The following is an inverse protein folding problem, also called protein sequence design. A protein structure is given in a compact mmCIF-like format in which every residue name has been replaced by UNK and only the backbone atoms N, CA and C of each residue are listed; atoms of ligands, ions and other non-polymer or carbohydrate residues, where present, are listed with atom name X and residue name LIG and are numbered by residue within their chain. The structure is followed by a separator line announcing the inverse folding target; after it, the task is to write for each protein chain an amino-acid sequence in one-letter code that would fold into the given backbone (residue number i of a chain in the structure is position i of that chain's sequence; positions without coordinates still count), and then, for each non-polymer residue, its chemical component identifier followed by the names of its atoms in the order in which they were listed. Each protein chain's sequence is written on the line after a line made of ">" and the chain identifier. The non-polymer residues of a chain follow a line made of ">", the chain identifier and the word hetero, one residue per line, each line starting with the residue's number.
data_IF_997481915890
#
_entry.id   IF_997481915890
#
_cell.length_a   1.000
_cell.length_b   1.000
_cell.length_c   1.000
_cell.angle_alpha   90.00
_cell.angle_beta   90.00
_cell.angle_gamma   90.00
#
_symmetry.space_group_name_H-M   'P 1'
#
loop_
_entity.id
_entity.type
_entity.pdbx_description
1 polymer ?
#
# COMPACT_ATOMS: atom_id res chain seq x y z
N UNK A 1 -6.56 -10.93 -11.54
CA UNK A 1 -7.54 -11.69 -12.01
C UNK A 1 -7.89 -12.04 -10.50
N UNK A 2 -7.58 -12.57 -9.49
CA UNK A 2 -8.53 -13.14 -8.04
C UNK A 2 -9.08 -11.85 -7.62
N UNK A 3 -8.58 -10.51 -7.48
CA UNK A 3 -9.35 -9.25 -7.11
C UNK A 3 -10.50 -8.90 -8.20
N UNK A 4 -10.32 -9.36 -9.62
CA UNK A 4 -11.61 -9.10 -10.45
C UNK A 4 -12.63 -9.94 -9.93
N UNK A 5 -12.16 -11.49 -9.99
CA UNK A 5 -13.34 -12.48 -9.47
C UNK A 5 -14.41 -11.84 -8.52
N UNK A 6 -13.16 -11.59 -7.14
CA UNK A 6 -14.03 -11.55 -5.89
C UNK A 6 -15.14 -10.67 -6.58
N UNK A 7 -14.80 -9.27 -7.42
CA UNK A 7 -15.59 -7.85 -7.37
C UNK A 7 -16.84 -8.69 -8.04
N UNK A 8 -16.74 -9.42 -9.15
CA UNK A 8 -17.84 -9.98 -9.82
C UNK A 8 -18.45 -11.26 -8.93
N UNK A 9 -18.00 -11.35 -8.12
CA UNK A 9 -18.83 -12.47 -7.21
C UNK A 9 -19.72 -11.62 -6.18
N UNK A 10 -19.04 -10.60 -5.90
CA UNK A 10 -19.87 -9.80 -5.03
C UNK A 10 -20.86 -8.96 -5.62
N UNK A 11 -21.03 -8.71 -7.49
CA UNK A 11 -21.74 -7.94 -7.63
C UNK A 11 -23.50 -9.19 -8.44
N UNK A 12 -22.85 -10.21 -8.15
CA UNK A 12 -23.47 -11.74 -8.53
C UNK A 12 -24.40 -11.77 -7.42
N UNK A 13 -23.56 -11.54 -5.88
CA UNK A 13 -24.07 -11.93 -4.87
C UNK A 13 -25.32 -10.82 -4.83
N UNK A 14 -25.02 -9.59 -4.66
CA UNK A 14 -25.86 -8.18 -4.63
C UNK A 14 -27.22 -8.17 -5.36
N UNK A 15 -26.77 -8.88 -6.84
CA UNK A 15 -28.12 -9.14 -8.08
C UNK A 15 -28.80 -10.28 -7.23
N UNK A 16 -28.37 -11.24 -6.34
CA UNK A 16 -29.52 -12.28 -6.34
C UNK A 16 -29.98 -12.01 -4.73
N UNK A 17 -29.77 -10.57 -4.41
CA UNK A 17 -30.58 -10.20 -3.22
C UNK A 17 -29.79 -10.61 -1.69
N UNK A 18 -28.60 -10.89 -2.26
CA UNK A 18 -27.52 -11.15 -0.98
C UNK A 18 -26.77 -9.71 -0.19
N UNK A 19 -27.27 -9.44 1.08
CA UNK A 19 -27.25 -7.89 1.23
C UNK A 19 -25.56 -8.04 1.84
N UNK A 20 -24.48 -7.70 0.83
CA UNK A 20 -23.07 -7.74 0.77
C UNK A 20 -22.82 -6.42 0.78
N UNK A 21 -22.24 -5.66 1.63
CA UNK A 21 -21.69 -4.11 1.59
C UNK A 21 -20.59 -3.68 0.96
N UNK A 22 -20.55 -4.05 -0.45
CA UNK A 22 -19.43 -3.37 -1.04
C UNK A 22 -18.82 -2.20 -0.54
N UNK A 23 -19.40 -1.00 -0.02
CA UNK A 23 -19.01 -0.10 0.77
C UNK A 23 -17.67 -0.47 1.56
N UNK A 24 -17.80 -1.80 2.38
CA UNK A 24 -17.21 -2.57 3.36
C UNK A 24 -15.81 -3.16 2.84
N UNK A 25 -16.53 -3.73 1.93
CA UNK A 25 -15.59 -5.03 1.61
C UNK A 25 -14.38 -4.45 0.71
N UNK A 26 -14.71 -3.35 -0.28
CA UNK A 26 -14.00 -2.50 -1.02
C UNK A 26 -12.85 -1.96 -0.79
N UNK A 27 -12.87 -1.24 1.29
CA UNK A 27 -11.66 -0.69 1.89
C UNK A 27 -10.99 -2.09 2.61
N UNK A 28 -12.07 -3.22 2.78
CA UNK A 28 -10.99 -4.08 3.67
C UNK A 28 -10.24 -4.51 2.90
N UNK A 29 -10.66 -5.51 1.25
CA UNK A 29 -9.87 -5.63 0.54
C UNK A 29 -8.48 -4.89 0.32
N UNK A 30 -8.84 -3.62 -0.06
CA UNK A 30 -7.61 -3.09 -0.41
C UNK A 30 -6.44 -2.79 0.69
N UNK A 31 -7.19 -2.56 1.91
CA UNK A 31 -6.24 -3.21 2.88
C UNK A 31 -5.35 -4.70 2.90
N UNK A 32 -6.37 -5.46 3.10
CA UNK A 32 -5.68 -6.67 2.98
C UNK A 32 -4.37 -6.50 1.78
N UNK A 33 -4.57 -6.17 0.79
CA UNK A 33 -3.73 -6.06 -0.49
C UNK A 33 -1.95 -5.73 -0.06
N UNK A 34 -2.86 -4.03 0.39
CA UNK A 34 -1.26 -3.42 1.19
C UNK A 34 -1.00 -4.24 2.72
N UNK A 35 -1.34 -4.49 3.25
CA UNK A 35 -0.44 -5.51 4.08
C UNK A 35 0.32 -6.48 3.15
N UNK A 36 -0.95 -6.61 2.06
CA UNK A 36 0.40 -8.32 1.72
C UNK A 36 1.49 -7.56 0.61
N UNK A 37 1.15 -6.55 0.33
CA UNK A 37 2.34 -5.78 -0.75
C UNK A 37 3.50 -5.21 0.40
N UNK A 38 3.05 -4.89 1.66
CA UNK A 38 3.95 -4.07 2.44
C UNK A 38 4.83 -5.60 3.28
N UNK A 39 4.39 -6.74 3.54
CA UNK A 39 5.28 -7.77 3.41
C UNK A 39 6.37 -8.29 2.19
N UNK A 40 5.88 -8.28 0.85
CA UNK A 40 6.17 -8.53 -0.36
C UNK A 40 7.38 -7.66 -0.28
N UNK A 41 7.26 -5.96 0.08
CA UNK A 41 8.32 -4.97 -0.33
C UNK A 41 9.74 -5.25 0.58
N UNK A 42 9.10 -5.73 2.02
CA UNK A 42 10.32 -5.67 3.05
C UNK A 42 11.39 -6.45 2.47
N UNK A 43 10.97 -7.61 1.65
CA UNK A 43 12.13 -8.52 0.96
C UNK A 43 12.18 -8.19 -0.33
N UNK A 44 12.07 -7.66 -1.30
CA UNK A 44 12.15 -7.40 -2.66
C UNK A 44 13.57 -7.10 -2.92
N UNK A 45 14.57 -7.62 -3.70
CA UNK A 45 15.51 -7.07 -4.12
C UNK A 45 15.22 -6.42 -5.57
N UNK A 46 16.74 -5.67 -5.51
CA UNK A 46 16.35 -4.73 -6.34
C UNK A 46 15.94 -4.97 -7.85
N UNK A 47 15.58 -4.19 -8.69
CA UNK A 47 15.15 -5.27 -9.92
C UNK A 47 14.26 -3.33 -10.56
N UNK A 48 14.29 -3.81 -11.87
CA UNK A 48 13.30 -2.52 -12.87
C UNK A 48 12.04 -2.83 -13.39
N UNK A 49 11.19 -3.97 -12.24
CA UNK A 49 9.74 -4.03 -12.64
C UNK A 49 8.88 -3.98 -11.17
N UNK A 50 9.56 -4.30 -10.09
CA UNK A 50 8.41 -4.45 -8.95
C UNK A 50 9.27 -3.34 -7.55
N UNK A 51 8.42 -3.09 -7.15
CA UNK A 51 8.85 -2.27 -6.13
C UNK A 51 8.83 -0.62 -6.24
N UNK A 52 9.67 0.16 -4.97
CA UNK A 52 9.10 1.56 -5.08
C UNK A 52 10.48 1.97 -5.51
N UNK A 53 9.87 2.61 -7.02
CA UNK A 53 11.13 2.95 -8.04
C UNK A 53 11.06 4.07 -8.11
N UNK A 54 12.05 5.14 -7.30
CA UNK A 54 12.17 6.12 -7.56
C UNK A 54 13.72 6.90 -8.03
N UNK A 55 14.14 8.18 -9.22
CA UNK A 55 14.93 8.02 -9.02
C UNK A 55 16.07 7.73 -8.29
N UNK A 56 16.11 7.79 -6.87
CA UNK A 56 17.21 7.30 -5.80
C UNK A 56 17.10 5.99 -5.46
N UNK A 57 16.18 5.46 -5.34
CA UNK A 57 16.18 4.06 -5.62
C UNK A 57 16.78 3.10 -6.94
N UNK A 58 16.58 3.46 -7.60
CA UNK A 58 16.96 3.17 -8.98
C UNK A 58 18.62 3.64 -9.02
N UNK A 59 18.96 4.65 -8.59
CA UNK A 59 20.54 4.74 -8.88
C UNK A 59 21.25 4.41 -7.27
N UNK A 60 20.82 3.71 -6.87
CA UNK A 60 21.53 2.66 -5.30
C UNK A 60 20.96 1.49 -4.91
N UNK A 61 21.39 0.15 -4.78
CA UNK A 61 21.37 -0.77 -4.00
C UNK A 61 21.12 -0.53 -2.92
N UNK A 62 21.72 0.33 -1.72
CA UNK A 62 21.88 0.28 -0.39
C UNK A 62 20.34 1.48 -0.25
N UNK A 63 19.76 2.06 -0.95
CA UNK A 63 18.60 3.08 -0.78
C UNK A 63 17.79 2.33 -1.29
N UNK A 64 17.98 1.19 -2.28
CA UNK A 64 16.46 0.32 -2.68
C UNK A 64 16.39 -0.54 -1.30
N UNK A 65 16.87 -1.03 -0.66
CA UNK A 65 16.95 -1.84 0.13
C UNK A 65 16.36 -1.47 1.61
N UNK A 66 17.28 -0.30 1.73
CA UNK A 66 16.65 0.50 3.12
C UNK A 66 15.32 1.13 3.41
N UNK A 67 14.83 1.60 1.69
CA UNK A 67 13.67 2.38 1.44
C UNK A 67 12.64 0.91 1.36
N UNK A 68 12.80 -0.21 1.08
CA UNK A 68 11.96 -0.91 1.12
C UNK A 68 11.36 -1.50 2.23
N UNK A 69 13.02 -1.91 2.75
CA UNK A 69 12.99 -1.84 4.36
C UNK A 69 11.82 -1.53 5.72
N UNK A 70 11.75 -0.32 5.12
CA UNK A 70 10.88 0.45 6.13
C UNK A 70 9.62 0.69 5.39
N UNK A 71 9.77 0.87 3.49
CA UNK A 71 8.30 0.87 3.17
C UNK A 71 7.62 -0.23 3.22
N UNK A 72 7.89 -1.40 3.47
CA UNK A 72 6.97 -2.74 3.70
C UNK A 72 6.57 -1.94 5.20
N UNK A 73 6.66 -1.98 6.34
CA UNK A 73 5.96 -2.05 7.32
C UNK A 73 4.85 -0.66 7.19
N UNK A 74 5.30 0.44 6.55
CA UNK A 74 4.62 1.41 6.62
C UNK A 74 3.51 0.92 5.43
N UNK A 75 3.66 0.65 4.31
CA UNK A 75 2.31 -0.17 3.82
C UNK A 75 1.44 -1.43 4.49
N UNK A 76 2.09 -2.32 5.43
CA UNK A 76 1.66 -2.52 6.28
C UNK A 76 0.33 -1.80 7.36
N UNK A 77 0.72 -0.73 8.08
CA UNK A 77 0.44 -0.23 8.94
C UNK A 77 -0.74 0.79 7.65
N UNK A 78 -0.41 1.21 6.78
CA UNK A 78 -1.63 1.88 5.96
C UNK A 78 -2.94 0.52 5.44
N UNK A 79 -2.59 -0.34 5.18
CA UNK A 79 -3.44 -1.39 5.21
C UNK A 79 -4.44 -1.68 6.60
N UNK A 80 -3.76 -1.94 7.38
CA UNK A 80 -3.98 -2.31 8.56
C UNK A 80 -5.36 -0.77 9.02
N UNK A 81 -4.91 0.65 8.49
CA UNK A 81 -5.64 1.53 9.00
C UNK A 81 -6.79 1.76 7.98
N UNK A 82 -6.51 1.46 6.73
CA UNK A 82 -7.48 1.45 5.47
C UNK A 82 -8.71 0.37 5.72
N UNK A 83 -8.20 -0.84 6.08
CA UNK A 83 -9.04 -2.13 6.70
C UNK A 83 -9.76 -1.76 7.74
N UNK A 84 -9.21 -0.73 8.85
CA UNK A 84 -10.20 -0.57 9.80
C UNK A 84 -11.04 1.01 9.59
N UNK A 85 -10.51 1.17 8.19
CA UNK A 85 -11.76 2.68 7.55
C UNK A 85 -13.02 1.93 7.43
N UNK A 86 -12.79 0.30 7.03
CA UNK A 86 -14.39 -0.44 6.21
C UNK A 86 -14.88 -0.30 7.99
N UNK A 87 -14.73 -0.29 9.07
CA UNK A 87 -15.64 -0.59 10.21
C UNK A 87 -15.84 1.23 10.70
N UNK A 88 -15.68 2.05 10.35
CA UNK A 88 -15.96 3.51 10.49
C UNK A 88 -17.12 4.22 9.91
N UNK A 89 -17.83 5.33 10.41
CA UNK A 89 -18.84 5.80 9.50
C UNK A 89 -18.38 6.52 8.09
N UNK A 90 -18.99 6.48 7.21
CA UNK A 90 -18.99 6.58 5.75
C UNK A 90 -18.50 7.97 5.69
N UNK A 91 -18.76 9.11 6.08
CA UNK A 91 -17.70 10.55 6.30
C UNK A 91 -16.37 10.32 6.50
N UNK A 92 -16.39 9.55 7.89
CA UNK A 92 -14.87 8.90 8.30
C UNK A 92 -14.10 8.12 7.47
N UNK A 93 -14.35 7.51 6.80
CA UNK A 93 -14.09 6.49 5.96
C UNK A 93 -13.00 7.00 4.74
N UNK A 94 -13.53 7.76 3.97
CA UNK A 94 -13.13 8.54 3.07
C UNK A 94 -11.45 9.15 3.27
N UNK A 95 -11.66 10.01 4.48
CA UNK A 95 -10.66 11.07 4.66
C UNK A 95 -9.18 9.89 5.11
N UNK A 96 -10.20 9.03 6.14
CA UNK A 96 -9.01 7.89 6.55
C UNK A 96 -8.00 7.59 5.68
N UNK A 97 -9.32 6.75 4.47
CA UNK A 97 -8.39 5.90 2.96
C UNK A 97 -7.54 6.67 2.51
N UNK A 98 -7.63 7.65 2.00
CA UNK A 98 -6.97 8.76 1.40
C UNK A 98 -5.83 9.11 1.87
N UNK A 99 -5.60 9.81 3.29
CA UNK A 99 -4.43 9.88 4.11
C UNK A 99 -3.55 8.86 4.02
N UNK A 100 -4.17 7.46 4.25
CA UNK A 100 -3.52 6.24 4.81
C UNK A 100 -2.30 5.60 3.33
N UNK A 101 -3.34 6.28 2.45
CA UNK A 101 -2.61 5.62 0.82
C UNK A 101 -1.82 6.62 0.41
N UNK A 102 -1.82 8.04 0.76
CA UNK A 102 -0.89 9.34 0.58
C UNK A 102 0.03 9.27 1.35
N UNK A 103 0.43 8.72 2.37
CA UNK A 103 0.86 8.43 3.65
C UNK A 103 1.90 7.29 2.93
N UNK A 104 1.59 6.29 2.67
CA UNK A 104 2.33 4.84 2.15
C UNK A 104 2.84 5.19 0.88
N UNK A 105 2.25 6.12 0.09
CA UNK A 105 3.30 6.57 -1.01
C UNK A 105 3.86 7.64 -1.12
N UNK A 106 3.62 8.62 -0.11
CA UNK A 106 4.79 9.56 0.08
C UNK A 106 5.85 9.55 1.37
N UNK A 107 5.45 8.62 2.34
CA UNK A 107 6.73 8.56 3.00
C UNK A 107 7.87 7.59 1.95
N UNK A 108 7.90 6.64 1.60
CA UNK A 108 9.27 6.00 1.36
C UNK A 108 9.60 6.63 -0.06
N UNK A 109 8.91 7.77 -0.74
CA UNK A 109 9.57 8.89 -1.63
C UNK A 109 10.07 9.45 -0.95
N UNK A 110 9.68 10.20 0.09
CA UNK A 110 10.66 11.11 0.56
C UNK A 110 11.79 10.45 1.70
N UNK A 111 11.57 9.34 2.07
CA UNK A 111 12.42 8.83 2.88
C UNK A 111 13.78 8.43 1.78
N UNK A 112 13.31 7.60 0.37
CA UNK A 112 14.61 7.23 -0.23
C UNK A 112 15.27 8.48 -1.48
N UNK A 113 14.55 9.83 -1.22
CA UNK A 113 15.45 10.68 -1.49
C UNK A 113 16.68 11.22 -0.39
N UNK A 114 15.58 11.48 0.91
CA UNK A 114 16.32 11.48 2.48
C UNK A 114 17.71 10.75 2.44
N UNK A 115 17.47 9.49 1.78
CA UNK A 115 18.88 8.48 2.51
C UNK A 115 19.50 8.36 1.11
N UNK A 116 19.26 8.71 -0.24
CA UNK A 116 20.12 9.34 -1.15
C UNK A 116 21.45 10.32 -1.18
N UNK A 117 20.51 11.52 -0.64
CA UNK A 117 21.18 12.33 -0.47
C UNK A 117 22.36 12.32 0.97
N UNK A 118 21.85 11.89 1.30
CA UNK A 118 22.95 11.35 3.08
C UNK A 118 23.75 10.71 2.09
N UNK A 119 23.50 9.69 1.65
CA UNK A 119 24.91 8.70 0.99
C UNK A 119 25.87 9.54 0.14
N UNK A 120 25.32 10.60 -0.57
CA UNK A 120 25.92 11.33 -1.23
C UNK A 120 26.47 12.63 -0.41
N UNK A 121 26.46 12.55 0.87
CA UNK A 121 27.00 13.62 1.79
C UNK A 121 28.32 12.86 2.30
N UNK A 122 28.05 11.34 2.41
CA UNK A 122 28.85 11.17 3.31
C UNK A 122 29.80 10.60 1.97
N UNK A 123 29.93 10.85 0.91
CA UNK A 123 31.23 10.33 -0.13
C UNK A 123 32.36 11.97 0.33
#
# INVERSE_FOLDING_TARGET
>A
LTFTAGVHALTIANGLGMAVPIERVVPLAIGVLLVFLGNYLARVEPNWFVGIRTPWTLSSDAVWRQTHRTGGPVFVVAGLVVAAAALAPRAAAWPIMIAAIAGASLIPVVQSYVLWRKEQTDQ
#
